data_IF_225738833133
#
_entry.id   IF_225738833133
#
_cell.length_a   1.000
_cell.length_b   1.000
_cell.length_c   1.000
_cell.angle_alpha   90.00
_cell.angle_beta   90.00
_cell.angle_gamma   90.00
#
_symmetry.space_group_name_H-M   'P 1'
#
loop_
_entity.id
_entity.type
_entity.pdbx_description
1 polymer ?
#
# COMPACT_ATOMS: atom_id res chain seq x y z
N UNK A 1 4.14 -22.58 -1.69
CA UNK A 1 3.93 -22.40 0.02
C UNK A 1 5.15 -21.92 -0.09
N UNK A 2 5.32 -20.36 -0.47
CA UNK A 2 6.61 -19.56 0.01
C UNK A 2 6.75 -19.38 1.71
N UNK A 3 7.84 -19.51 2.31
CA UNK A 3 8.03 -19.16 3.30
C UNK A 3 8.53 -17.50 2.90
N UNK A 4 7.58 -16.80 4.19
CA UNK A 4 7.94 -15.29 4.24
C UNK A 4 8.80 -15.12 4.90
N UNK A 5 10.50 -14.75 3.92
CA UNK A 5 11.66 -14.87 4.59
C UNK A 5 11.43 -13.48 5.24
N UNK A 6 11.88 -13.64 6.50
CA UNK A 6 11.46 -12.53 7.30
C UNK A 6 13.25 -11.66 6.90
N UNK A 7 12.67 -10.55 6.69
CA UNK A 7 13.33 -9.69 5.92
C UNK A 7 14.55 -8.41 7.28
N UNK A 8 13.98 -8.55 8.30
CA UNK A 8 14.40 -7.93 9.82
C UNK A 8 14.91 -8.95 10.32
N UNK A 9 16.21 -8.86 10.67
CA UNK A 9 17.02 -9.72 11.59
C UNK A 9 16.44 -9.46 12.80
N UNK A 10 16.67 -10.00 14.43
CA UNK A 10 15.52 -10.17 15.19
C UNK A 10 16.85 -9.19 16.04
N UNK A 11 17.71 -9.24 16.02
CA UNK A 11 18.98 -8.10 16.40
C UNK A 11 18.37 -6.83 16.08
N UNK A 12 17.87 -6.46 14.72
CA UNK A 12 17.69 -5.13 14.71
C UNK A 12 15.97 -4.51 14.98
N UNK A 13 15.17 -5.58 15.07
CA UNK A 13 13.77 -5.75 15.90
C UNK A 13 14.09 -5.24 17.28
N UNK A 14 14.88 -5.93 17.86
CA UNK A 14 15.52 -5.62 19.18
C UNK A 14 16.13 -4.15 19.49
N UNK A 15 16.91 -3.65 18.46
CA UNK A 15 17.67 -2.25 18.24
C UNK A 15 16.83 -1.33 18.24
N UNK A 16 15.82 -1.62 17.49
CA UNK A 16 14.42 -0.52 16.89
C UNK A 16 13.74 -0.14 17.90
N UNK A 17 13.50 -1.17 19.18
CA UNK A 17 13.02 -0.74 19.97
C UNK A 17 13.21 -0.29 21.38
N UNK A 18 14.90 -0.85 21.34
CA UNK A 18 15.67 -0.05 22.17
C UNK A 18 15.89 0.83 22.06
N UNK A 19 15.92 1.59 20.66
CA UNK A 19 15.99 3.15 20.01
C UNK A 19 14.66 3.86 20.31
N UNK A 20 13.60 3.21 20.40
CA UNK A 20 12.13 3.63 20.90
C UNK A 20 11.81 4.31 22.09
N UNK A 21 12.94 3.01 23.14
CA UNK A 21 12.48 3.18 24.43
C UNK A 21 11.11 2.43 24.59
N UNK A 22 10.24 1.84 24.03
CA UNK A 22 9.26 1.15 23.76
C UNK A 22 9.18 -0.21 22.96
N UNK A 23 8.51 -1.33 23.54
CA UNK A 23 8.10 -2.78 23.21
C UNK A 23 6.85 -3.27 22.96
N UNK A 24 6.02 -1.95 22.78
CA UNK A 24 4.18 -2.55 22.41
C UNK A 24 3.78 -2.38 21.35
N UNK A 25 2.13 -2.40 20.79
CA UNK A 25 1.81 -2.82 20.04
C UNK A 25 2.11 -1.82 18.92
N UNK A 26 2.46 -0.56 18.98
CA UNK A 26 3.40 0.52 17.54
C UNK A 26 4.01 0.06 17.88
N UNK A 27 5.14 -0.23 18.21
CA UNK A 27 6.53 -0.89 17.87
C UNK A 27 6.75 -1.94 16.85
N UNK A 28 5.53 -2.61 17.56
CA UNK A 28 5.69 -4.20 16.16
C UNK A 28 4.63 -3.99 15.01
N UNK A 29 3.81 -2.89 14.91
CA UNK A 29 2.90 -2.69 13.67
C UNK A 29 4.02 -1.99 12.86
N UNK A 30 5.01 -0.77 13.47
CA UNK A 30 6.02 -0.59 12.57
C UNK A 30 6.77 -1.26 12.37
N UNK A 31 7.56 -2.40 12.72
CA UNK A 31 8.14 -3.44 12.71
C UNK A 31 7.75 -4.07 11.23
N UNK A 32 6.58 -4.60 11.36
CA UNK A 32 5.82 -4.82 10.63
C UNK A 32 5.44 -3.97 9.11
N UNK A 33 5.33 -3.09 9.15
CA UNK A 33 5.35 -2.06 8.15
C UNK A 33 6.77 -2.07 7.36
N UNK A 34 7.28 -1.93 7.96
CA UNK A 34 9.21 -2.16 7.95
C UNK A 34 9.53 -2.90 6.78
N UNK A 35 8.74 -4.56 7.64
CA UNK A 35 9.31 -5.48 6.81
C UNK A 35 8.71 -5.42 5.66
N UNK A 36 7.54 -5.26 5.25
CA UNK A 36 6.32 -4.79 3.87
C UNK A 36 6.77 -4.36 2.91
N UNK A 37 7.38 -2.56 3.30
CA UNK A 37 8.77 -1.89 2.91
C UNK A 37 9.42 -2.76 2.02
N UNK A 38 10.32 -3.68 2.91
CA UNK A 38 11.62 -4.03 2.58
C UNK A 38 11.37 -5.02 1.30
N UNK A 39 10.60 -5.47 1.58
CA UNK A 39 9.89 -6.85 1.00
C UNK A 39 9.35 -6.52 -0.72
N UNK A 40 8.88 -5.43 -0.46
CA UNK A 40 8.24 -4.46 -1.79
C UNK A 40 9.60 -3.76 -2.39
N UNK A 41 10.36 -3.45 -1.75
CA UNK A 41 11.47 -3.32 -2.27
C UNK A 41 12.68 -4.49 -3.37
N UNK A 42 12.45 -5.45 -2.22
CA UNK A 42 13.32 -6.17 -2.97
C UNK A 42 12.53 -6.91 -3.94
N UNK A 43 11.44 -6.95 -3.84
CA UNK A 43 10.68 -7.31 -5.42
C UNK A 43 10.80 -6.48 -6.28
N UNK A 44 10.82 -5.44 -6.28
CA UNK A 44 11.36 -3.85 -7.10
C UNK A 44 12.37 -4.42 -7.69
N UNK A 45 13.79 -4.67 -7.06
CA UNK A 45 15.09 -4.69 -7.30
C UNK A 45 15.57 -5.49 -8.21
N UNK A 46 14.60 -6.60 -8.02
CA UNK A 46 14.38 -7.92 -8.74
C UNK A 46 13.53 -7.90 -10.06
N UNK A 47 12.92 -7.17 -10.55
CA UNK A 47 11.96 -7.52 -11.95
C UNK A 47 10.88 -7.78 -10.88
N UNK A 48 10.05 -7.82 -10.19
CA UNK A 48 8.63 -8.42 -9.18
C UNK A 48 7.44 -7.58 -10.01
N UNK A 49 7.87 -6.63 -10.34
CA UNK A 49 7.01 -5.55 -10.71
C UNK A 49 7.36 -5.54 -12.50
N UNK A 50 8.30 -5.86 -13.45
CA UNK A 50 8.78 -5.61 -14.09
C UNK A 50 7.23 -5.77 -15.37
N UNK A 51 5.97 -6.47 -15.09
CA UNK A 51 4.84 -6.57 -15.63
C UNK A 51 3.87 -5.82 -14.86
N UNK A 52 4.44 -5.08 -13.90
CA UNK A 52 3.05 -4.12 -13.18
C UNK A 52 2.92 -4.97 -11.72
N UNK A 53 1.62 -5.06 -11.67
CA UNK A 53 1.31 -5.65 -10.02
C UNK A 53 1.34 -7.07 -9.55
N UNK A 54 2.02 -7.50 -8.86
CA UNK A 54 2.53 -8.81 -7.96
C UNK A 54 1.16 -9.15 -8.83
N UNK A 55 1.29 -10.61 -9.34
CA UNK A 55 0.22 -11.74 -9.21
C UNK A 55 -0.75 -11.77 -8.58
N UNK A 56 -0.62 -12.35 -7.40
CA UNK A 56 -1.42 -12.35 -6.42
C UNK A 56 -2.78 -10.72 -5.77
N UNK A 57 -1.88 -9.64 -5.74
CA UNK A 57 -2.57 -8.54 -6.22
C UNK A 57 -3.79 -8.53 -7.35
N UNK A 58 -2.89 -8.66 -8.58
CA UNK A 58 -3.63 -7.89 -9.64
C UNK A 58 -4.74 -9.02 -9.74
N UNK A 59 -4.66 -10.56 -9.36
CA UNK A 59 -6.14 -11.17 -9.38
C UNK A 59 -7.37 -11.01 -8.03
N UNK A 60 -6.46 -10.43 -7.20
CA UNK A 60 -7.64 -9.71 -6.03
C UNK A 60 -8.42 -8.21 -6.47
N UNK A 61 -7.60 -8.13 -7.23
CA UNK A 61 -8.13 -6.63 -8.19
C UNK A 61 -9.08 -6.91 -9.53
N UNK A 62 -8.63 -7.55 -9.86
CA UNK A 62 -9.78 -8.78 -11.07
C UNK A 62 -11.08 -9.06 -10.11
N UNK A 63 -10.44 -10.09 -8.95
CA UNK A 63 -11.99 -10.29 -8.71
C UNK A 63 -12.76 -8.97 -8.34
N UNK A 64 -12.32 -8.10 -7.31
CA UNK A 64 -13.01 -6.78 -6.91
C UNK A 64 -13.45 -6.29 -8.11
N UNK A 65 -12.90 -6.23 -9.83
CA UNK A 65 -13.41 -5.43 -10.77
C UNK A 65 -14.56 -6.44 -11.11
N UNK A 66 -14.62 -7.74 -11.05
CA UNK A 66 -15.30 -8.95 -11.60
C UNK A 66 -16.62 -8.89 -10.90
N UNK A 67 -16.46 -8.56 -9.36
CA UNK A 67 -17.89 -8.49 -8.46
C UNK A 67 -18.77 -7.27 -8.66
N UNK A 68 -17.60 -5.74 -8.69
CA UNK A 68 -17.99 -4.39 -9.10
C UNK A 68 -19.02 -4.90 -10.35
N UNK A 69 -18.78 -5.23 -11.24
CA UNK A 69 -19.00 -5.54 -12.59
C UNK A 69 -20.39 -6.30 -12.83
N UNK A 70 -20.38 -7.28 -11.66
CA UNK A 70 -21.96 -7.93 -11.39
C UNK A 70 -22.84 -7.46 -10.89
N UNK A 71 -22.38 -7.05 -9.41
CA UNK A 71 -22.91 -5.67 -9.04
C UNK A 71 -23.88 -4.88 -9.91
N UNK A 72 -23.34 -3.81 -10.33
CA UNK A 72 -23.65 -2.91 -11.55
C UNK A 72 -24.30 -3.41 -12.27
N UNK A 73 -24.77 -4.52 -12.94
CA UNK A 73 -25.44 -4.98 -13.78
C UNK A 73 -26.53 -6.21 -13.54
N UNK A 74 -26.36 -5.93 -11.71
CA UNK A 74 -27.33 -6.44 -11.38
C UNK A 74 -28.59 -5.41 -10.92
N UNK A 75 -28.00 -4.16 -10.67
CA UNK A 75 -28.73 -2.81 -10.40
C UNK A 75 -29.22 -2.10 -11.65
N UNK A 76 -29.04 -2.48 -12.72
CA UNK A 76 -29.85 -2.40 -13.47
C UNK A 76 -30.83 -2.83 -14.27
N UNK A 77 -31.01 -4.35 -13.63
CA UNK A 77 -32.17 -4.76 -13.76
C UNK A 77 -33.40 -4.43 -12.72
N UNK A 78 -32.50 -4.38 -11.50
CA UNK A 78 -33.95 -3.85 -10.25
C UNK A 78 -34.68 -3.38 -10.52
N UNK A 79 -34.42 -1.94 -11.15
CA UNK A 79 -35.44 -0.87 -11.49
C UNK A 79 -36.80 -1.50 -12.58
N UNK A 80 -36.94 -2.33 -13.33
CA UNK A 80 -37.81 -2.94 -14.15
C UNK A 80 -38.66 -4.35 -13.31
N UNK A 81 -37.72 -5.07 -12.40
CA UNK A 81 -38.13 -5.81 -11.37
C UNK A 81 -39.25 -5.27 -10.05
N UNK A 82 -38.92 -3.91 -9.94
CA UNK A 82 -39.56 -3.25 -8.93
C UNK A 82 -40.65 -2.65 -9.58
N UNK A 83 -40.62 -2.03 -10.56
CA UNK A 83 -42.11 -1.96 -11.82
C UNK A 83 -43.15 -2.90 -11.63
N UNK A 84 -42.33 -3.75 -12.15
CA UNK A 84 -43.01 -5.04 -12.51
C UNK A 84 -43.94 -5.38 -10.65
N UNK A 85 -43.34 -5.28 -9.62
CA UNK A 85 -43.90 -5.24 -8.09
C UNK A 85 -44.48 -4.43 -7.90
N UNK A 86 -44.58 -3.06 -8.52
CA UNK A 86 -45.70 -1.85 -8.68
C UNK A 86 -47.00 -1.92 -9.08
N UNK A 87 -46.88 -2.74 -10.35
CA UNK A 87 -47.82 -3.01 -10.94
C UNK A 87 -49.13 -4.53 -10.51
N UNK A 88 -47.96 -4.93 -10.04
CA UNK A 88 -48.88 -6.30 -8.96
C UNK A 88 -49.44 -5.30 -7.64
N UNK A 89 -49.68 -4.18 -7.33
CA UNK A 89 -49.33 -3.44 -6.31
C UNK A 89 -49.14 -4.15 -5.24
N UNK A 90 -47.82 -4.61 -4.87
CA UNK A 90 -47.06 -5.33 -3.86
C UNK A 90 -46.14 -4.40 -3.43
N UNK A 91 -45.69 -3.30 -4.12
CA UNK A 91 -44.85 -2.11 -3.74
C UNK A 91 -45.75 -0.84 -3.96
N UNK A 92 -45.75 -0.06 -3.30
CA UNK A 92 -46.32 1.51 -3.15
C UNK A 92 -45.11 2.17 -3.85
N UNK A 93 -45.44 3.18 -5.11
CA UNK A 93 -44.79 3.65 -6.17
C UNK A 93 -43.78 5.11 -5.14
N UNK A 94 -44.17 4.90 -3.90
CA UNK A 94 -43.02 5.80 -3.39
C UNK A 94 -42.05 5.21 -2.87
N UNK A 95 -42.02 4.28 -2.53
CA UNK A 95 -41.21 3.12 -2.29
C UNK A 95 -39.80 2.80 -3.49
N UNK A 96 -40.73 2.74 -4.61
CA UNK A 96 -39.87 2.19 -5.56
C UNK A 96 -39.32 3.47 -6.16
N UNK A 97 -39.87 4.84 -5.99
CA UNK A 97 -39.02 5.96 -6.47
C UNK A 97 -38.09 6.36 -5.54
N UNK A 98 -37.93 5.50 -4.06
CA UNK A 98 -36.83 5.63 -3.17
C UNK A 98 -35.75 4.77 -3.76
N UNK A 99 -36.05 3.65 -3.59
CA UNK A 99 -35.66 2.39 -4.25
C UNK A 99 -34.55 2.70 -5.68
N UNK A 100 -35.43 3.18 -6.45
CA UNK A 100 -34.03 3.57 -8.25
C UNK A 100 -33.16 4.95 -7.35
N UNK A 101 -33.68 5.54 -6.75
CA UNK A 101 -32.61 6.55 -6.64
C UNK A 101 -31.39 6.18 -5.38
N UNK A 102 -31.98 5.55 -4.53
CA UNK A 102 -30.95 4.53 -4.15
C UNK A 102 -30.07 3.72 -4.75
N UNK A 103 -30.48 3.01 -5.86
CA UNK A 103 -29.70 2.23 -6.62
C UNK A 103 -28.74 3.08 -7.68
N UNK A 104 -29.35 3.66 -7.87
CA UNK A 104 -28.94 4.55 -8.93
C UNK A 104 -27.37 5.45 -8.50
N UNK A 105 -27.36 5.85 -7.29
CA UNK A 105 -26.45 6.18 -6.56
C UNK A 105 -25.51 5.14 -6.49
N UNK A 106 -25.67 4.25 -6.38
CA UNK A 106 -24.59 3.08 -6.42
C UNK A 106 -23.58 2.64 -7.40
N UNK A 107 -24.22 3.01 -8.68
CA UNK A 107 -23.71 2.91 -9.66
C UNK A 107 -22.35 3.58 -10.15
N UNK A 108 -22.29 4.66 -9.76
CA UNK A 108 -21.55 5.86 -9.98
C UNK A 108 -20.25 4.97 -9.22
N UNK A 109 -20.14 4.63 -7.89
CA UNK A 109 -18.62 4.81 -6.92
C UNK A 109 -18.44 3.30 -7.32
N UNK A 110 -19.25 2.43 -8.22
CA UNK A 110 -18.69 1.16 -8.80
C UNK A 110 -17.52 1.17 -9.77
N UNK A 111 -18.17 2.35 -10.87
CA UNK A 111 -17.34 2.89 -12.02
C UNK A 111 -16.39 3.67 -11.52
N UNK A 112 -15.95 4.30 -10.93
CA UNK A 112 -15.05 5.38 -10.12
C UNK A 112 -14.15 3.84 -9.50
N UNK A 113 -14.07 2.92 -8.51
CA UNK A 113 -13.65 2.08 -8.34
C UNK A 113 -12.89 0.78 -9.34
N UNK A 114 -13.80 0.93 -10.39
CA UNK A 114 -12.70 0.52 -11.45
C UNK A 114 -11.76 0.85 -12.70
N UNK A 115 -12.39 2.67 -12.19
CA UNK A 115 -11.59 3.46 -12.46
C UNK A 115 -10.20 3.45 -12.12
N UNK A 116 -10.80 3.62 -10.42
CA UNK A 116 -9.38 3.83 -9.81
C UNK A 116 -8.54 2.41 -9.79
N UNK A 117 -9.41 0.53 -9.75
CA UNK A 117 -7.89 0.18 -10.31
C UNK A 117 -7.73 -0.07 -11.52
N UNK A 118 -7.92 0.54 -12.19
CA UNK A 118 -7.43 0.35 -13.51
C UNK A 118 -6.17 1.47 -13.26
N UNK A 119 -6.31 3.01 -13.28
CA UNK A 119 -5.19 3.99 -12.89
C UNK A 119 -4.00 3.26 -11.96
N UNK A 120 -4.39 2.61 -10.67
CA UNK A 120 -3.60 1.79 -9.73
C UNK A 120 -2.46 0.67 -10.88
N UNK A 121 -3.19 0.31 -12.03
CA UNK A 121 -2.39 -0.73 -12.60
C UNK A 121 -1.34 0.45 -13.72
N UNK A 122 -1.97 0.81 -14.53
CA UNK A 122 -0.95 1.66 -14.83
C UNK A 122 0.21 2.06 -14.09
N UNK A 123 -0.10 2.63 -13.05
CA UNK A 123 0.79 3.31 -11.99
C UNK A 123 2.07 2.68 -11.55
N UNK A 124 1.51 1.16 -11.90
CA UNK A 124 2.15 0.11 -10.98
C UNK A 124 3.05 -0.58 -12.37
N UNK A 125 2.69 -0.01 -13.65
CA UNK A 125 3.49 -0.66 -14.43
C UNK A 125 4.50 0.81 -15.29
N UNK A 126 4.17 2.15 -14.91
CA UNK A 126 5.34 3.07 -15.37
C UNK A 126 6.27 3.01 -14.25
N UNK A 127 5.96 2.51 -12.72
CA UNK A 127 6.68 2.59 -11.84
C UNK A 127 7.69 1.29 -12.01
N UNK A 128 7.77 0.04 -13.15
CA UNK A 128 8.24 -0.90 -12.63
C UNK A 128 9.16 -0.42 -13.92
N UNK A 129 9.20 0.64 -14.80
CA UNK A 129 10.67 1.25 -15.26
C UNK A 129 11.42 2.00 -14.04
N UNK A 130 10.96 2.25 -13.12
CA UNK A 130 11.95 3.17 -12.40
C UNK A 130 13.58 2.41 -11.91
N UNK A 131 14.80 3.16 -11.88
CA UNK A 131 15.91 2.85 -12.21
C UNK A 131 16.29 2.56 -9.80
N UNK A 132 17.10 2.02 -9.97
CA UNK A 132 17.20 1.71 -8.45
C UNK A 132 17.02 3.13 -7.53
N UNK A 133 18.00 3.92 -8.09
CA UNK A 133 18.07 5.08 -7.11
C UNK A 133 16.30 5.76 -6.56
N UNK A 134 15.72 5.94 -7.61
CA UNK A 134 14.31 6.35 -7.47
C UNK A 134 13.08 5.31 -6.67
N UNK A 135 13.70 4.04 -6.55
CA UNK A 135 13.28 2.62 -6.09
C UNK A 135 13.56 3.03 -4.28
N UNK A 136 14.66 3.14 -4.24
CA UNK A 136 15.36 3.65 -2.84
C UNK A 136 14.77 4.84 -2.13
N UNK A 137 14.68 6.02 -2.97
CA UNK A 137 13.82 6.89 -2.71
C UNK A 137 12.60 6.44 -1.83
N UNK A 138 11.62 6.11 -2.60
CA UNK A 138 10.39 5.66 -2.26
C UNK A 138 10.78 4.76 -1.31
N UNK A 139 11.75 3.83 -0.94
CA UNK A 139 11.85 3.11 0.05
C UNK A 139 11.94 4.18 1.20
N UNK A 140 13.04 5.04 1.61
CA UNK A 140 13.45 5.99 2.59
C UNK A 140 11.86 6.75 2.62
N UNK A 141 10.98 7.19 2.17
CA UNK A 141 9.87 7.93 1.99
C UNK A 141 9.03 6.93 2.77
N UNK A 142 8.46 5.70 2.04
CA UNK A 142 7.82 4.81 2.81
C UNK A 142 7.63 4.49 4.26
N UNK A 143 9.16 4.27 4.99
CA UNK A 143 9.78 4.03 5.89
C UNK A 143 9.74 5.26 7.02
N UNK A 144 10.25 6.67 6.24
CA UNK A 144 9.57 7.77 7.60
C UNK A 144 7.73 7.70 7.50
N UNK A 145 7.20 7.46 6.70
CA UNK A 145 5.48 7.74 6.72
C UNK A 145 5.16 6.60 7.62
N UNK A 146 5.59 5.24 7.81
CA UNK A 146 5.17 4.27 8.64
C UNK A 146 6.03 4.71 9.75
N UNK A 147 7.00 5.15 10.27
CA UNK A 147 7.39 6.05 11.15
C UNK A 147 6.58 7.03 11.75
N UNK A 148 6.23 8.01 11.03
CA UNK A 148 5.04 9.26 11.51
C UNK A 148 3.91 8.83 11.62
N UNK A 149 3.42 7.84 11.29
CA UNK A 149 2.00 6.83 11.13
C UNK A 149 2.16 6.25 12.90
N UNK A 150 2.78 5.61 12.81
CA UNK A 150 2.75 4.88 13.77
C UNK A 150 3.52 5.92 15.65
N UNK A 151 4.30 6.05 15.53
CA UNK A 151 4.69 7.24 16.67
C UNK A 151 4.62 8.34 16.54
N UNK A 152 3.20 9.60 15.64
CA UNK A 152 2.94 10.48 15.22
C UNK A 152 3.75 11.30 15.78
N UNK A 153 5.59 11.51 15.20
CA UNK A 153 7.03 11.89 15.35
C UNK A 153 7.08 12.44 13.91
N UNK A 154 7.51 13.81 13.58
CA UNK A 154 7.51 13.80 12.34
C UNK A 154 9.23 13.30 11.63
N UNK A 155 9.29 12.69 10.94
CA UNK A 155 11.14 12.18 10.42
C UNK A 155 12.09 13.03 10.23
N UNK A 156 12.77 13.41 11.18
CA UNK A 156 13.59 14.37 10.76
C UNK A 156 15.40 13.77 11.43
N UNK A 157 16.42 13.84 10.91
CA UNK A 157 17.82 14.11 10.76
C UNK A 157 18.51 14.50 11.60
N UNK A 158 17.57 15.18 12.67
CA UNK A 158 17.95 15.76 14.11
C UNK A 158 19.09 14.32 14.98
N UNK A 159 19.97 14.48 15.27
CA UNK A 159 20.62 13.67 16.01
C UNK A 159 20.00 12.92 17.61
N UNK A 160 19.42 14.43 18.15
CA UNK A 160 18.39 14.24 19.36
C UNK A 160 17.31 13.35 19.01
N UNK A 161 16.60 12.69 17.54
CA UNK A 161 15.64 12.50 17.60
C UNK A 161 16.44 10.52 17.38
N UNK A 162 14.82 9.96 17.60
CA UNK A 162 15.55 8.76 17.36
C UNK A 162 15.03 8.01 16.12
N UNK A 163 14.60 8.45 15.14
CA UNK A 163 14.13 8.39 13.61
C UNK A 163 15.54 8.20 12.98
N UNK A 164 17.13 9.27 12.74
CA UNK A 164 17.98 8.65 11.84
C UNK A 164 18.67 7.52 12.64
N UNK A 165 18.58 7.05 14.09
CA UNK A 165 19.16 5.74 13.84
C UNK A 165 18.14 4.62 14.28
N UNK A 166 17.29 4.77 14.16
CA UNK A 166 16.01 4.10 13.83
C UNK A 166 16.18 3.57 12.14
N UNK A 167 16.41 4.70 11.38
CA UNK A 167 16.50 4.23 9.70
C UNK A 167 17.39 3.71 9.70
N UNK A 168 18.38 4.01 9.80
CA UNK A 168 20.07 2.87 10.24
C UNK A 168 19.99 2.07 10.19
N UNK A 169 19.16 1.84 11.48
CA UNK A 169 19.01 0.27 12.31
C UNK A 169 18.11 -0.72 10.91
N UNK A 170 17.43 -0.06 10.44
CA UNK A 170 16.49 -1.00 9.17
C UNK A 170 17.10 -1.15 8.01
N UNK A 171 17.83 -0.28 7.77
CA UNK A 171 18.56 -0.33 6.77
C UNK A 171 19.96 -1.18 6.56
N UNK A 172 20.50 -1.17 8.10
CA UNK A 172 21.58 -2.30 8.10
C UNK A 172 21.10 -3.67 7.60
N UNK A 173 20.17 -4.10 7.85
CA UNK A 173 19.49 -5.18 8.10
C UNK A 173 19.68 -5.26 6.24
N UNK A 174 19.13 -4.77 5.55
CA UNK A 174 18.87 -4.44 4.05
C UNK A 174 20.31 -4.63 3.59
N UNK A 175 21.78 -3.45 4.29
CA UNK A 175 23.15 -4.24 3.68
C UNK A 175 23.48 -5.36 3.71
N UNK A 176 23.39 -6.66 4.71
CA UNK A 176 23.52 -7.62 4.96
C UNK A 176 23.06 -8.56 4.06
N UNK A 177 22.24 -8.16 3.22
CA UNK A 177 21.00 -9.28 2.08
C UNK A 177 21.43 -8.51 0.95
N UNK A 178 21.41 -7.49 0.82
CA UNK A 178 22.07 -6.87 -0.88
C UNK A 178 22.71 -5.74 -0.92
N UNK A 179 23.90 -5.86 -1.19
CA UNK A 179 25.55 -4.98 -0.63
C UNK A 179 25.27 -3.97 -2.26
N UNK A 180 24.53 -3.94 -2.83
CA UNK A 180 24.01 -3.07 -3.64
C UNK A 180 23.44 -1.84 -3.19
N UNK A 181 22.62 -1.88 -1.89
CA UNK A 181 21.91 -0.89 -1.16
C UNK A 181 23.12 0.26 -0.17
N UNK A 182 23.65 -0.93 0.33
CA UNK A 182 25.04 -0.49 0.90
C UNK A 182 25.75 0.32 0.26
N UNK A 183 25.96 0.24 -0.94
CA UNK A 183 26.49 1.38 -1.98
C UNK A 183 26.02 2.37 -2.34
N UNK A 184 24.49 2.14 -2.54
CA UNK A 184 23.64 3.27 -2.74
C UNK A 184 23.25 4.36 -1.52
N UNK A 185 23.49 3.42 -0.24
CA UNK A 185 23.05 4.44 0.69
C UNK A 185 24.41 5.03 1.45
N UNK A 186 26.02 4.74 0.89
CA UNK A 186 26.97 5.33 0.87
C UNK A 186 26.96 6.22 -0.30
N UNK A 187 26.95 6.23 -1.95
CA UNK A 187 26.82 7.20 -2.67
C UNK A 187 25.93 8.42 -2.45
N UNK A 188 24.60 8.14 -2.19
CA UNK A 188 23.49 9.16 -2.09
C UNK A 188 23.15 9.55 -0.89
N UNK A 189 23.16 8.32 0.39
CA UNK A 189 22.30 8.43 1.18
C UNK A 189 22.02 9.42 2.31
N UNK A 190 23.82 10.31 2.39
CA UNK A 190 23.35 11.12 3.40
C UNK A 190 22.93 12.87 2.72
N UNK A 191 22.85 13.47 1.61
CA UNK A 191 22.34 14.25 0.30
C UNK A 191 20.95 13.73 0.03
N UNK A 192 20.60 12.59 0.27
CA UNK A 192 19.29 12.19 -0.62
C UNK A 192 18.35 12.03 0.71
N UNK A 193 18.65 11.71 2.01
CA UNK A 193 17.95 11.47 3.30
C UNK A 193 17.89 13.34 3.81
N UNK A 194 18.67 14.11 3.52
CA UNK A 194 18.62 15.32 3.67
C UNK A 194 17.70 16.15 2.79
N UNK A 195 17.12 15.63 0.92
CA UNK A 195 16.43 16.19 0.48
C UNK A 195 15.22 15.21 0.75
N UNK A 196 15.14 14.47 1.65
CA UNK A 196 13.68 13.50 1.92
C UNK A 196 13.50 14.42 3.19
N UNK A 197 13.79 14.31 4.38
CA UNK A 197 13.46 14.69 5.65
C UNK A 197 14.80 15.72 6.59
N UNK A 198 14.97 16.48 5.45
CA UNK A 198 15.53 17.39 6.04
C UNK A 198 14.69 18.74 6.24
#
# INVERSE_FOLDING_TARGET
>A
MNTEEQLLNPETEARVSQLMGRTDTTTEAYLADCERCLGAYFSAINGGFAEGLPAAIAAHLDTVTHRAAELRSALYELPDELTALVNLHLLGAVTERRMGRDLDAMVEPLEDLAAAIHQLREQARAEASLGPEALFERLLRALGAAYRNHFNLQPKLDPRQPFLAVLRATLQSLTERDPRIASLFQAEGEAQLHRIFG
#
